data_IF_987141069348
#
_entry.id   IF_987141069348
#
_cell.length_a   1.000
_cell.length_b   1.000
_cell.length_c   1.000
_cell.angle_alpha   90.00
_cell.angle_beta   90.00
_cell.angle_gamma   90.00
#
_symmetry.space_group_name_H-M   'P 1'
#
loop_
_entity.id
_entity.type
_entity.pdbx_description
1 polymer ?
#
# COMPACT_ATOMS: atom_id res chain seq x y z
N UNK A 1 9.39 16.11 -6.05
CA UNK A 1 8.37 15.20 -6.82
C UNK A 1 9.47 13.88 -7.59
N UNK A 2 8.83 12.98 -7.14
CA UNK A 2 9.99 11.66 -7.43
C UNK A 2 9.01 10.75 -8.09
N UNK A 3 9.44 9.66 -9.13
CA UNK A 3 8.48 8.97 -9.64
C UNK A 3 9.36 7.92 -9.61
N UNK A 4 8.88 6.60 -9.39
CA UNK A 4 9.37 5.18 -9.63
C UNK A 4 8.78 4.43 -10.55
N UNK A 5 9.23 3.72 -11.42
CA UNK A 5 8.23 3.03 -11.97
C UNK A 5 8.91 1.66 -12.69
N UNK A 6 8.06 0.94 -13.26
CA UNK A 6 8.23 -0.33 -13.95
C UNK A 6 9.66 -1.28 -12.92
N UNK A 7 9.44 -0.96 -11.43
CA UNK A 7 10.38 -1.93 -10.97
C UNK A 7 9.71 -2.65 -9.53
N UNK A 8 10.19 -3.78 -9.32
CA UNK A 8 10.18 -5.26 -8.90
C UNK A 8 10.64 -4.69 -7.51
N UNK A 9 10.33 -4.74 -6.14
CA UNK A 9 11.11 -4.60 -4.92
C UNK A 9 10.83 -6.54 -4.48
N UNK A 10 11.78 -7.01 -4.24
CA UNK A 10 11.25 -8.74 -3.82
C UNK A 10 12.72 -8.83 -3.07
N UNK A 11 12.10 -10.01 -1.81
CA UNK A 11 13.00 -10.56 -1.37
C UNK A 11 13.81 -8.95 -0.07
N UNK A 12 13.29 -7.89 0.05
CA UNK A 12 13.90 -7.13 1.05
C UNK A 12 13.84 -7.59 2.38
N UNK A 13 14.40 -7.15 3.19
CA UNK A 13 14.64 -8.01 4.77
C UNK A 13 13.53 -6.84 5.22
N UNK A 14 13.28 -5.62 4.90
CA UNK A 14 12.31 -4.70 4.91
C UNK A 14 11.21 -4.72 4.36
N UNK A 15 10.36 -3.82 4.35
CA UNK A 15 9.54 -2.94 3.07
C UNK A 15 10.54 -3.04 1.43
N UNK A 16 9.59 -3.45 0.41
CA UNK A 16 9.85 -3.17 -0.55
C UNK A 16 9.65 -2.08 -1.04
N UNK A 17 8.89 -1.20 -0.96
CA UNK A 17 8.87 0.41 -0.95
C UNK A 17 8.95 1.16 0.60
N UNK A 18 10.04 1.85 0.86
CA UNK A 18 9.92 2.57 2.65
C UNK A 18 9.61 3.84 2.24
N UNK A 19 8.84 4.26 2.44
CA UNK A 19 8.89 6.09 2.23
C UNK A 19 9.19 6.79 3.26
N UNK A 20 10.13 7.56 3.81
CA UNK A 20 10.02 8.28 5.14
C UNK A 20 10.24 9.86 4.57
N UNK A 21 9.89 10.49 5.57
CA UNK A 21 10.44 12.21 5.70
C UNK A 21 9.20 12.93 5.55
N UNK A 22 9.39 13.89 5.48
CA UNK A 22 8.65 15.05 4.77
C UNK A 22 9.04 15.07 3.41
N UNK A 23 7.95 14.10 2.49
CA UNK A 23 7.95 14.03 1.32
C UNK A 23 6.52 13.96 0.32
N UNK A 24 6.58 14.94 -0.48
CA UNK A 24 5.55 15.48 -1.35
C UNK A 24 5.75 15.16 -2.63
N UNK A 25 4.55 14.46 -3.29
CA UNK A 25 4.40 14.35 -4.70
C UNK A 25 5.39 12.97 -5.08
N UNK A 26 5.24 11.74 -4.39
CA UNK A 26 5.61 10.71 -4.50
C UNK A 26 4.98 9.53 -5.38
N UNK A 27 5.19 9.19 -6.77
CA UNK A 27 4.92 8.72 -7.28
C UNK A 27 5.34 6.91 -7.53
N UNK A 28 4.27 5.94 -7.19
CA UNK A 28 5.19 4.55 -8.04
C UNK A 28 3.90 4.25 -8.85
N UNK A 29 4.51 3.84 -10.10
CA UNK A 29 3.89 3.11 -11.36
C UNK A 29 3.92 2.29 -11.71
N UNK A 30 3.15 1.38 -11.75
CA UNK A 30 3.41 0.06 -12.38
C UNK A 30 4.74 -0.85 -11.58
N UNK A 31 4.79 -0.28 -10.11
CA UNK A 31 6.01 -1.01 -9.52
C UNK A 31 4.99 -2.56 -9.24
N UNK A 32 5.62 -3.27 -8.59
CA UNK A 32 5.58 -4.72 -7.43
C UNK A 32 6.44 -4.82 -6.84
N UNK A 33 5.73 -4.98 -5.99
CA UNK A 33 6.47 -5.56 -4.38
C UNK A 33 6.16 -6.66 -3.66
N UNK A 34 7.09 -7.52 -3.64
CA UNK A 34 6.40 -9.53 -3.28
C UNK A 34 7.63 -9.84 -2.69
N UNK A 35 7.04 -10.91 -1.70
CA UNK A 35 7.82 -11.40 -0.77
C UNK A 35 9.02 -10.47 -0.11
N UNK A 36 9.08 -9.60 0.24
CA UNK A 36 9.28 -8.81 1.73
C UNK A 36 9.37 -8.79 2.98
N UNK A 37 10.12 -9.15 3.99
CA UNK A 37 9.97 -9.02 5.36
C UNK A 37 8.71 -8.53 5.97
N UNK A 38 8.91 -7.00 5.73
CA UNK A 38 7.91 -5.95 5.92
C UNK A 38 6.60 -6.26 5.35
N UNK A 39 5.85 -4.64 5.25
CA UNK A 39 5.14 -4.84 4.25
C UNK A 39 6.04 -4.61 2.57
N UNK A 40 4.68 -4.58 1.67
CA UNK A 40 4.95 -4.09 0.36
C UNK A 40 5.46 -2.77 -0.09
N UNK A 41 4.24 -2.18 0.48
CA UNK A 41 4.92 -0.32 0.41
C UNK A 41 4.02 0.03 1.45
N UNK A 42 5.21 0.90 2.25
CA UNK A 42 4.70 2.00 3.17
C UNK A 42 4.92 3.65 3.28
N UNK A 43 4.03 4.46 3.58
CA UNK A 43 4.31 5.93 4.15
C UNK A 43 4.53 6.06 5.48
N UNK A 44 5.45 7.10 5.92
CA UNK A 44 5.66 7.23 6.58
C UNK A 44 5.71 8.70 7.39
N UNK A 45 5.84 9.27 8.68
CA UNK A 45 5.48 10.76 8.94
C UNK A 45 4.81 11.32 7.81
N UNK A 46 5.37 12.40 7.32
CA UNK A 46 4.68 13.50 6.48
C UNK A 46 4.97 13.12 4.91
N UNK A 47 4.24 12.02 4.27
CA UNK A 47 4.29 11.81 2.91
C UNK A 47 2.91 11.99 2.34
N UNK A 48 3.04 12.73 1.01
CA UNK A 48 2.21 12.67 -0.22
C UNK A 48 2.49 11.82 -1.17
N UNK A 49 1.85 10.19 -1.27
CA UNK A 49 1.98 9.35 -2.46
C UNK A 49 1.03 8.83 -3.37
N UNK A 50 1.30 8.94 -4.31
CA UNK A 50 0.04 8.11 -5.20
C UNK A 50 1.07 6.62 -6.27
N UNK A 51 0.32 5.83 -5.53
CA UNK A 51 0.34 4.46 -6.06
C UNK A 51 -0.39 4.03 -7.36
N UNK A 52 0.29 3.41 -8.44
CA UNK A 52 -0.82 3.45 -9.33
C UNK A 52 -0.66 2.18 -10.51
N UNK A 53 -1.67 1.27 -10.77
CA UNK A 53 -1.38 -0.03 -11.40
C UNK A 53 0.12 -0.74 -11.19
N UNK A 54 -0.35 -0.97 -9.60
CA UNK A 54 1.00 -1.59 -8.87
C UNK A 54 0.60 -2.89 -8.37
N UNK A 55 1.33 -3.77 -8.57
CA UNK A 55 1.26 -5.23 -7.74
C UNK A 55 1.92 -5.66 -6.24
N UNK A 56 0.77 -5.57 -5.18
CA UNK A 56 1.43 -6.02 -4.13
C UNK A 56 0.94 -7.45 -3.30
N UNK A 57 2.09 -8.51 -2.85
CA UNK A 57 2.02 -9.58 -2.59
C UNK A 57 2.77 -10.13 -1.81
N UNK A 58 2.03 -11.17 -1.26
CA UNK A 58 3.32 -12.27 -0.02
C UNK A 58 4.10 -12.29 0.72
N UNK A 59 3.58 -10.24 1.52
CA UNK A 59 4.80 -10.08 2.04
C UNK A 59 3.91 -10.28 3.74
N UNK A 60 5.36 -9.95 4.23
CA UNK A 60 5.49 -10.76 5.86
C UNK A 60 5.22 -9.60 7.00
N UNK A 61 4.45 -9.22 7.10
CA UNK A 61 4.52 -8.24 8.12
C UNK A 61 2.89 -8.56 8.36
N UNK A 62 2.90 -8.05 9.95
CA UNK A 62 1.82 -8.38 10.72
C UNK A 62 0.49 -7.14 10.31
N UNK A 63 0.92 -6.23 9.33
CA UNK A 63 0.08 -5.04 8.86
C UNK A 63 -0.25 -5.22 7.63
N UNK A 64 0.75 -6.16 7.19
CA UNK A 64 -0.05 -6.66 5.77
C UNK A 64 1.19 -6.43 4.55
N UNK A 65 -0.24 -6.29 3.44
CA UNK A 65 0.58 -5.46 2.25
C UNK A 65 1.00 -4.33 2.04
N UNK A 66 0.09 -3.16 2.63
CA UNK A 66 0.69 -1.60 3.01
C UNK A 66 0.31 -1.29 4.32
N UNK A 67 1.14 0.03 4.56
CA UNK A 67 1.08 0.27 6.25
C UNK A 67 1.70 1.82 5.57
N UNK A 68 0.38 2.69 5.59
CA UNK A 68 0.70 3.88 5.49
C UNK A 68 0.36 4.88 7.42
N UNK A 69 1.14 5.75 7.68
CA UNK A 69 0.89 6.00 9.17
C UNK A 69 1.19 7.57 9.26
N UNK A 70 1.11 7.78 10.35
CA UNK A 70 1.12 9.42 10.76
C UNK A 70 0.62 10.47 9.96
N UNK A 71 1.14 11.30 9.20
CA UNK A 71 0.51 12.41 8.76
C UNK A 71 0.72 12.17 7.30
N UNK A 72 0.47 10.75 6.85
CA UNK A 72 0.43 10.32 5.76
C UNK A 72 -0.84 10.25 4.66
N UNK A 73 -0.88 10.88 3.58
CA UNK A 73 -1.78 10.87 2.70
C UNK A 73 -1.57 10.06 1.53
N UNK A 74 -1.84 9.11 1.24
CA UNK A 74 -1.99 8.05 0.03
C UNK A 74 -3.14 8.05 -1.56
N UNK A 75 -2.92 7.69 -2.20
CA UNK A 75 -4.10 6.60 -3.10
C UNK A 75 -3.66 6.01 -4.12
N UNK A 76 -4.27 4.92 -4.16
CA UNK A 76 -3.70 3.66 -4.55
C UNK A 76 -4.70 3.66 -5.67
N UNK A 77 -4.40 3.17 -6.72
CA UNK A 77 -5.58 3.37 -8.21
C UNK A 77 -4.44 2.10 -8.85
N UNK A 78 -6.10 1.25 -9.42
CA UNK A 78 -5.41 0.17 -10.22
C UNK A 78 -5.12 -0.81 -9.74
N UNK A 79 -4.82 -0.91 -8.21
CA UNK A 79 -3.80 -1.99 -7.75
C UNK A 79 -4.15 -3.17 -7.31
N UNK A 80 -3.30 -4.20 -7.56
CA UNK A 80 -3.73 -5.45 -6.95
C UNK A 80 -3.25 -6.19 -5.86
N UNK A 81 -3.98 -6.38 -4.90
CA UNK A 81 -3.07 -6.56 -3.61
C UNK A 81 -3.85 -8.12 -3.04
N UNK A 82 -2.33 -8.99 -2.80
CA UNK A 82 -3.28 -10.20 -2.73
C UNK A 82 -2.22 -11.19 -1.85
N UNK A 83 -2.59 -12.50 -1.26
CA UNK A 83 -1.76 -12.82 -0.45
C UNK A 83 -0.84 -12.32 0.57
N UNK A 84 -1.11 -11.14 1.50
CA UNK A 84 -0.07 -10.94 2.39
C UNK A 84 -0.63 -11.17 3.68
N UNK A 85 0.67 -11.13 4.50
CA UNK A 85 0.01 -12.39 5.89
C UNK A 85 -0.78 -11.06 6.65
N UNK A 86 -0.72 -10.11 6.72
CA UNK A 86 -1.53 -8.88 7.50
C UNK A 86 -2.98 -8.70 6.27
N UNK A 87 -3.45 -7.81 7.01
CA UNK A 87 -4.53 -6.94 5.57
C UNK A 87 -3.95 -6.57 4.18
N UNK A 88 -4.78 -6.49 3.35
CA UNK A 88 -4.32 -5.68 2.24
C UNK A 88 -4.01 -4.26 2.52
N UNK A 89 -4.69 -3.58 3.38
CA UNK A 89 -4.13 -2.40 3.19
C UNK A 89 -4.35 -1.95 5.12
N UNK A 90 -3.36 -1.47 5.50
CA UNK A 90 -3.45 -1.26 7.13
C UNK A 90 -2.98 0.75 7.06
N UNK A 91 -4.26 0.84 7.12
CA UNK A 91 -4.06 2.71 7.01
C UNK A 91 -4.71 3.39 8.94
N UNK A 92 -3.60 4.00 8.61
CA UNK A 92 -3.40 4.94 10.13
C UNK A 92 -2.89 6.17 9.85
N UNK A 93 -2.67 6.46 8.50
CA UNK A 93 -2.36 7.74 7.95
C UNK A 93 -3.55 9.44 8.61
N UNK A 94 -3.56 10.13 7.77
CA UNK A 94 -4.59 11.02 7.96
C UNK A 94 -5.71 10.58 6.81
N UNK A 95 -5.19 10.24 5.48
CA UNK A 95 -6.32 10.33 4.19
C UNK A 95 -6.42 9.11 3.24
N UNK A 96 -6.77 8.20 3.05
CA UNK A 96 -6.70 7.07 1.89
C UNK A 96 -7.80 7.19 0.58
N UNK A 97 -7.29 7.04 -0.09
CA UNK A 97 -8.02 6.52 -1.11
C UNK A 97 -7.40 4.82 -2.15
N UNK A 98 -8.69 4.33 -2.06
CA UNK A 98 -8.52 3.29 -2.95
C UNK A 98 -9.72 2.64 -3.94
N UNK A 99 -9.16 3.06 -5.19
CA UNK A 99 -9.79 3.35 -6.38
C UNK A 99 -9.53 2.49 -7.60
N UNK A 100 -10.53 1.64 -8.09
CA UNK A 100 -10.26 0.83 -9.08
C UNK A 100 -8.85 -0.18 -8.68
N UNK A 101 -9.13 -0.85 -7.06
CA UNK A 101 -8.22 -1.69 -7.09
C UNK A 101 -8.80 -3.03 -7.36
N UNK A 102 -7.79 -3.99 -7.45
CA UNK A 102 -8.65 -5.55 -7.07
C UNK A 102 -7.83 -6.24 -5.60
N UNK A 103 -8.73 -6.88 -4.64
CA UNK A 103 -8.46 -6.91 -3.38
C UNK A 103 -8.73 -9.00 -3.17
N UNK A 104 -7.39 -9.73 -3.39
CA UNK A 104 -8.29 -11.27 -3.44
C UNK A 104 -7.25 -12.11 -2.38
N UNK A 105 -7.85 -12.99 -1.74
CA UNK A 105 -7.13 -13.72 -0.90
C UNK A 105 -6.14 -13.02 0.14
N UNK A 106 -7.48 -12.11 1.04
CA UNK A 106 -6.39 -11.50 2.04
C UNK A 106 -7.83 -11.97 3.23
N UNK A 107 -6.75 -12.26 4.25
CA UNK A 107 -7.27 -12.64 5.89
C UNK A 107 -8.61 -11.25 6.43
N UNK A 108 -7.75 -9.96 5.96
CA UNK A 108 -8.54 -8.93 5.64
C UNK A 108 -8.00 -7.45 4.93
N UNK A 109 -9.11 -7.32 4.37
CA UNK A 109 -9.11 -5.81 2.87
C UNK A 109 -8.69 -5.04 3.68
N UNK A 110 -9.29 -4.15 4.14
CA UNK A 110 -8.51 -2.93 4.86
C UNK A 110 -8.69 -2.94 6.51
N UNK A 111 -7.47 -2.44 6.99
CA UNK A 111 -7.92 -2.00 8.31
C UNK A 111 -7.52 -0.60 8.30
N UNK A 112 -8.26 -0.04 9.38
CA UNK A 112 -8.18 1.40 10.01
C UNK A 112 -7.81 1.60 11.33
N UNK A 113 -6.90 2.54 11.46
CA UNK A 113 -7.05 3.57 13.08
C UNK A 113 -7.78 4.31 13.01
N UNK A 114 -8.43 4.44 14.13
CA UNK A 114 -9.14 5.61 15.02
C UNK A 114 -9.02 7.25 14.11
N UNK A 115 -10.11 7.85 13.47
CA UNK A 115 -9.74 8.91 13.02
C UNK A 115 -9.18 8.91 11.26
N UNK A 116 -8.46 7.89 10.71
CA UNK A 116 -8.31 7.66 9.51
C UNK A 116 -9.30 7.87 8.47
N UNK A 117 -9.00 8.64 7.47
CA UNK A 117 -10.96 8.86 6.46
C UNK A 117 -10.31 7.72 5.07
N UNK A 118 -10.89 7.10 4.74
CA UNK A 118 -10.62 6.27 3.48
C UNK A 118 -11.72 6.56 2.29
N UNK A 119 -11.54 6.74 1.44
CA UNK A 119 -12.29 6.90 0.16
C UNK A 119 -12.36 5.41 -0.79
N UNK A 120 -13.38 5.19 -0.92
CA UNK A 120 -13.32 3.58 -2.24
C UNK A 120 -14.29 3.87 -2.51
N UNK A 121 -13.97 3.98 -3.87
CA UNK A 121 -14.63 3.47 -5.30
C UNK A 121 -14.31 2.62 -6.32
N UNK A 122 -15.04 1.68 -6.57
CA UNK A 122 -15.10 0.48 -7.78
C UNK A 122 -14.10 -0.01 -7.74
N UNK A 123 -13.64 -0.07 -6.73
CA UNK A 123 -12.80 -1.49 -6.61
C UNK A 123 -13.25 -3.17 -6.32
N UNK A 124 -12.73 -4.25 -6.61
CA UNK A 124 -13.16 -5.54 -6.89
C UNK A 124 -12.92 -6.15 -5.58
N UNK A 125 -13.77 -6.99 -5.06
CA UNK A 125 -13.27 -7.79 -3.74
C UNK A 125 -14.00 -9.27 -3.91
N UNK A 126 -12.33 -10.15 -4.10
CA UNK A 126 -12.73 -11.02 -4.65
C UNK A 126 -12.49 -12.03 -3.12
N UNK A 127 -13.48 -12.64 -2.89
CA UNK A 127 -13.30 -13.53 -1.48
C UNK A 127 -12.70 -14.70 -2.08
N UNK A 128 -11.83 -15.13 -0.86
CA UNK A 128 -10.63 -16.73 -1.19
C UNK A 128 -11.74 -17.85 -1.38
#
# INVERSE_FOLDING_TARGET
YLTVKNITALHAANDGFNIHGNRLGIRLENVKAFSNGDEGISAHETVQMDVVNSEIAWNGSSAGGVADVNDSITTYTGCELHHNLGAAFSFAGISHRVTHCIIHHQAKDIELREDTKVEQSDNEWRKP
#
